data_IF_020616704567
#
_entry.id   IF_020616704567
#
_cell.length_a   1.000
_cell.length_b   1.000
_cell.length_c   1.000
_cell.angle_alpha   90.00
_cell.angle_beta   90.00
_cell.angle_gamma   90.00
#
_symmetry.space_group_name_H-M   'P 1'
#
loop_
_entity.id
_entity.type
_entity.pdbx_description
1 polymer ?
#
# COMPACT_ATOMS: atom_id res chain seq x y z
N UNK A 1 -3.43 4.71 -13.73
CA UNK A 1 -4.21 5.11 -12.60
C UNK A 1 -4.52 4.05 -11.51
N UNK A 2 -3.53 2.86 -11.69
CA UNK A 2 -2.97 2.48 -10.65
C UNK A 2 -1.97 2.47 -9.70
N UNK A 3 -2.06 2.74 -8.07
CA UNK A 3 -1.38 3.07 -7.17
C UNK A 3 -0.63 1.74 -6.21
N UNK A 4 -0.03 2.00 -5.05
CA UNK A 4 0.06 1.66 -4.39
C UNK A 4 0.58 2.45 -3.18
N UNK A 5 0.77 3.65 -3.78
CA UNK A 5 1.31 5.18 -2.70
C UNK A 5 0.43 6.12 -2.63
N UNK A 6 -0.77 5.73 -2.08
CA UNK A 6 -1.42 7.30 -1.73
C UNK A 6 -0.35 8.95 -1.91
N UNK A 7 0.14 8.74 -0.77
CA UNK A 7 1.36 9.74 -1.03
C UNK A 7 2.04 10.38 -1.51
N UNK A 8 2.97 8.88 -2.80
CA UNK A 8 3.35 9.28 -3.84
C UNK A 8 2.67 10.03 -5.07
N UNK A 9 1.52 9.51 -5.49
CA UNK A 9 0.58 9.79 -6.60
C UNK A 9 -0.56 10.54 -6.33
N UNK A 10 -0.91 10.88 -5.13
CA UNK A 10 -2.07 11.31 -4.41
C UNK A 10 -2.34 12.78 -5.46
N UNK A 11 -1.32 13.52 -5.26
CA UNK A 11 -1.74 14.62 -6.30
C UNK A 11 -2.17 14.41 -7.72
N UNK A 12 -1.61 13.76 -8.21
CA UNK A 12 -1.82 13.78 -9.97
C UNK A 12 -3.80 13.27 -10.05
N UNK A 13 -4.60 13.25 -8.85
CA UNK A 13 -5.81 12.86 -9.01
C UNK A 13 -6.48 13.92 -8.21
N UNK A 14 -6.19 15.12 -8.22
CA UNK A 14 -6.66 16.56 -7.35
C UNK A 14 -7.98 16.40 -7.91
N UNK A 15 -9.03 17.15 -7.53
CA UNK A 15 -10.15 16.70 -8.02
C UNK A 15 -10.94 15.54 -8.60
N UNK A 16 -10.72 14.31 -8.39
CA UNK A 16 -10.80 13.28 -9.00
C UNK A 16 -11.93 12.58 -8.06
N UNK A 17 -11.91 11.40 -8.75
CA UNK A 17 -12.97 10.44 -7.66
C UNK A 17 -12.03 9.49 -8.15
N UNK A 18 -11.66 8.22 -7.00
CA UNK A 18 -10.55 7.88 -6.63
C UNK A 18 -11.30 6.68 -5.86
N UNK A 19 -10.86 5.29 -5.74
CA UNK A 19 -10.70 4.45 -5.15
C UNK A 19 -9.54 3.81 -3.56
N UNK A 20 -10.29 3.46 -3.09
CA UNK A 20 -8.69 2.87 -1.84
C UNK A 20 -9.09 1.70 -1.68
N UNK A 21 -8.86 0.51 -2.02
CA UNK A 21 -9.01 -0.97 -1.37
C UNK A 21 -8.02 -1.61 -0.31
N UNK A 22 -8.98 -1.86 0.80
CA UNK A 22 -8.19 -2.00 2.05
C UNK A 22 -8.95 -1.49 3.41
N UNK A 23 -8.65 -2.08 4.47
CA UNK A 23 -9.58 -2.51 5.62
C UNK A 23 -8.55 -1.67 6.65
N UNK A 24 -7.20 -2.08 6.88
CA UNK A 24 -6.33 -1.79 8.06
C UNK A 24 -5.84 -0.59 7.91
N UNK A 25 -5.09 0.10 9.06
CA UNK A 25 -4.54 1.68 9.51
C UNK A 25 -3.68 1.84 7.86
N UNK A 26 -3.21 1.61 7.35
CA UNK A 26 -2.74 1.85 6.05
C UNK A 26 -4.06 2.35 4.77
N UNK A 27 -4.49 1.55 4.85
CA UNK A 27 -6.06 2.00 3.78
C UNK A 27 -6.60 3.07 4.34
N UNK A 28 -6.98 3.41 6.21
CA UNK A 28 -7.71 4.33 5.83
C UNK A 28 -7.08 5.70 5.89
N UNK A 29 -6.00 5.84 6.78
CA UNK A 29 -4.86 6.70 6.39
C UNK A 29 -4.57 7.76 4.83
N UNK A 30 -4.15 6.54 4.01
CA UNK A 30 -4.84 7.04 2.52
C UNK A 30 -6.00 7.19 2.06
N UNK A 31 -7.01 6.32 2.54
CA UNK A 31 -8.18 7.41 2.30
C UNK A 31 -8.46 8.71 2.84
N UNK A 32 -7.85 9.08 3.84
CA UNK A 32 -8.18 10.28 4.69
C UNK A 32 -6.78 11.37 3.88
N UNK A 33 -5.96 10.84 3.47
CA UNK A 33 -5.23 11.51 2.89
C UNK A 33 -5.69 11.88 1.61
N UNK A 34 -6.35 11.51 0.73
CA UNK A 34 -6.53 11.40 -0.96
C UNK A 34 -8.12 12.54 -0.33
N UNK A 35 -8.67 12.07 0.46
CA UNK A 35 -9.74 12.93 0.56
C UNK A 35 -9.77 14.55 0.71
N UNK A 36 -8.55 14.94 1.31
CA UNK A 36 -7.92 16.54 1.11
C UNK A 36 -7.78 17.15 -0.21
N UNK A 37 -7.54 16.17 -1.50
CA UNK A 37 -7.61 16.72 -2.76
C UNK A 37 -8.42 15.77 -3.82
N UNK A 38 -8.87 14.80 -3.65
CA UNK A 38 -9.54 14.39 -4.38
C UNK A 38 -11.30 14.32 -3.97
N UNK A 39 -12.04 15.01 -5.08
CA UNK A 39 -13.28 15.29 -4.97
C UNK A 39 -14.60 14.21 -3.95
N UNK A 40 -13.94 12.76 -4.66
CA UNK A 40 -14.41 11.61 -4.22
C UNK A 40 -13.06 10.12 -4.02
N UNK A 41 -13.47 9.54 -2.63
CA UNK A 41 -12.41 8.66 -2.19
C UNK A 41 -13.71 7.81 -1.94
N UNK A 42 -13.46 5.90 -2.84
CA UNK A 42 -14.20 4.87 -2.62
C UNK A 42 -13.39 3.97 -1.83
N UNK A 43 -13.92 3.95 -0.19
CA UNK A 43 -12.95 3.21 0.51
C UNK A 43 -13.66 1.58 0.56
N UNK A 44 -13.27 1.02 -0.30
CA UNK A 44 -14.02 -0.58 -1.22
C UNK A 44 -13.11 -1.57 0.39
N UNK A 45 -13.79 -2.43 1.61
CA UNK A 45 -13.64 -3.05 1.97
C UNK A 45 -13.98 -4.57 1.95
N UNK A 46 -13.74 -5.43 2.28
CA UNK A 46 -13.99 -6.74 1.37
C UNK A 46 -14.98 -7.48 2.71
N UNK A 47 -15.02 -6.93 3.83
CA UNK A 47 -15.75 -7.20 5.14
C UNK A 47 -16.48 -6.50 5.69
N UNK A 48 -17.50 -6.47 6.28
CA UNK A 48 -18.42 -5.38 7.06
C UNK A 48 -17.92 -4.53 8.14
N UNK A 49 -16.46 -4.66 8.85
CA UNK A 49 -15.62 -4.11 9.95
C UNK A 49 -14.10 -3.95 9.33
N UNK A 50 -13.67 -2.47 9.22
CA UNK A 50 -12.49 -1.95 8.86
C UNK A 50 -11.62 -3.03 10.38
N UNK A 51 -9.93 -3.36 10.17
CA UNK A 51 -9.67 -3.52 11.34
C UNK A 51 -8.54 -2.47 11.51
N UNK A 52 -8.73 -1.54 11.18
CA UNK A 52 -7.33 -0.44 11.24
C UNK A 52 -7.87 0.29 12.59
N UNK A 53 -7.23 0.89 13.58
CA UNK A 53 -7.65 1.61 14.89
C UNK A 53 -8.89 2.51 14.71
N UNK A 54 -9.57 2.21 15.76
CA UNK A 54 -11.03 3.19 15.79
C UNK A 54 -11.00 4.78 15.52
N UNK A 55 -10.00 5.24 15.81
CA UNK A 55 -9.77 6.62 15.61
C UNK A 55 -9.66 6.63 14.06
N UNK A 56 -9.14 6.18 13.19
CA UNK A 56 -8.94 6.69 11.80
C UNK A 56 -10.34 5.92 11.45
N UNK A 57 -10.98 4.99 11.87
CA UNK A 57 -12.01 4.66 11.53
C UNK A 57 -13.31 6.32 11.64
N UNK A 58 -13.35 6.77 13.42
CA UNK A 58 -13.99 7.54 12.97
C UNK A 58 -13.80 9.07 12.26
N UNK A 59 -12.90 9.27 11.76
CA UNK A 59 -11.98 10.03 11.01
C UNK A 59 -12.57 9.68 9.90
N UNK A 60 -12.54 8.97 9.06
CA UNK A 60 -13.14 8.41 7.78
C UNK A 60 -14.72 8.50 7.71
N UNK A 61 -15.18 8.14 8.60
CA UNK A 61 -17.19 8.35 8.86
C UNK A 61 -16.88 9.27 9.09
N UNK A 62 -16.15 10.64 9.79
CA UNK A 62 -16.29 12.32 9.48
C UNK A 62 -15.92 13.08 8.40
N UNK A 63 -15.87 12.60 7.23
CA UNK A 63 -15.47 12.94 5.97
C UNK A 63 -16.34 12.60 4.83
N UNK A 64 -17.35 14.04 4.60
CA UNK A 64 -18.11 13.68 3.71
C UNK A 64 -17.94 13.22 2.38
N UNK A 65 -16.60 13.58 2.07
CA UNK A 65 -16.32 12.70 0.76
C UNK A 65 -15.47 11.27 0.51
N UNK A 66 -15.67 10.99 1.74
CA UNK A 66 -15.13 9.47 1.88
C UNK A 66 -16.74 8.78 1.63
N UNK A 67 -16.55 7.63 0.83
CA UNK A 67 -17.32 6.79 0.86
C UNK A 67 -17.55 5.28 0.96
N UNK A 68 -17.76 4.86 2.24
CA UNK A 68 -17.42 3.50 2.85
C UNK A 68 -18.07 2.38 1.79
N UNK A 69 -17.83 1.75 0.95
CA UNK A 69 -18.07 0.17 0.46
C UNK A 69 -17.45 -0.79 1.08
N UNK A 70 -18.45 -1.38 2.20
CA UNK A 70 -18.28 -2.80 2.76
C UNK A 70 -18.84 -3.89 1.98
N UNK A 71 -18.27 -5.20 2.65
CA UNK A 71 -18.57 -6.47 2.11
C UNK A 71 -18.28 -6.34 0.13
N UNK A 72 -17.25 -5.71 -0.42
CA UNK A 72 -17.21 -5.29 -2.10
C UNK A 72 -15.64 -6.01 -1.92
N UNK A 73 -15.45 -5.90 -2.85
CA UNK A 73 -14.38 -6.59 -3.59
C UNK A 73 -14.05 -5.85 -5.21
N UNK A 74 -13.00 -5.66 -5.53
CA UNK A 74 -13.02 -5.35 -6.83
C UNK A 74 -12.57 -6.42 -8.11
N UNK A 75 -13.12 -6.91 -8.96
CA UNK A 75 -13.12 -7.82 -9.65
C UNK A 75 -11.95 -7.55 -11.27
N UNK A 76 -12.34 -5.99 -11.21
CA UNK A 76 -11.69 -5.77 -12.75
C UNK A 76 -11.68 -4.34 -12.51
N UNK A 77 -10.19 -4.14 -13.10
CA UNK A 77 -10.28 -2.48 -13.25
C UNK A 77 -10.45 -2.31 -15.05
N UNK A 78 -10.97 -1.35 -15.19
CA UNK A 78 -11.48 -0.87 -16.82
C UNK A 78 -10.88 0.11 -16.89
N UNK A 79 -11.16 0.18 -18.17
CA UNK A 79 -10.05 1.89 -19.43
C UNK A 79 -9.23 1.16 -20.26
N UNK A 80 -8.77 2.05 -21.03
CA UNK A 80 -8.13 2.32 -22.25
C UNK A 80 -6.47 2.67 -22.02
N UNK A 81 -6.43 3.89 -21.76
CA UNK A 81 -5.33 4.41 -21.10
C UNK A 81 -5.12 4.91 -19.93
N UNK A 82 -6.48 5.08 -19.46
CA UNK A 82 -6.52 5.08 -18.14
C UNK A 82 -7.46 4.94 -17.55
N UNK A 83 -7.51 4.13 -15.44
CA UNK A 83 -8.31 3.80 -15.03
C UNK A 83 -9.67 4.87 -15.60
N UNK A 84 -11.00 4.14 -15.81
CA UNK A 84 -12.35 5.05 -15.92
C UNK A 84 -13.39 4.59 -14.94
N UNK A 85 -13.43 3.13 -14.95
CA UNK A 85 -14.26 1.91 -13.55
C UNK A 85 -13.82 1.23 -13.17
N UNK A 86 -13.95 0.87 -12.29
CA UNK A 86 -13.89 -0.24 -11.41
C UNK A 86 -14.96 -1.76 -11.38
N UNK A 87 -14.95 -2.99 -11.89
CA UNK A 87 -16.16 -3.58 -11.61
C UNK A 87 -15.57 -3.94 -10.41
N UNK A 88 -16.89 -4.21 -9.50
CA UNK A 88 -16.78 -4.44 -7.88
C UNK A 88 -18.02 -5.36 -7.72
N UNK A 89 -17.97 -6.50 -7.60
CA UNK A 89 -18.99 -6.78 -6.66
C UNK A 89 -19.17 -6.99 -4.95
N UNK A 90 -20.22 -7.02 -4.12
CA UNK A 90 -20.49 -7.52 -2.51
C UNK A 90 -20.52 -9.22 -3.23
N UNK A 91 -19.52 -9.31 -1.67
CA UNK A 91 -19.31 -10.61 -1.56
C UNK A 91 -20.24 -11.26 -0.80
N UNK A 92 -21.25 -10.61 -0.02
CA UNK A 92 -22.54 -10.85 0.60
C UNK A 92 -23.90 -11.35 -0.17
N UNK A 93 -24.33 -10.05 -0.92
CA UNK A 93 -25.20 -10.39 -2.25
C UNK A 93 -25.07 -10.79 -3.39
N UNK A 94 -23.66 -10.70 -3.62
CA UNK A 94 -23.42 -10.87 -4.89
C UNK A 94 -24.01 -10.33 -5.95
N UNK A 95 -24.23 -9.14 -5.74
CA UNK A 95 -24.95 -7.83 -6.73
C UNK A 95 -23.23 -7.41 -7.30
N UNK A 96 -23.07 -7.16 -8.42
CA UNK A 96 -22.00 -6.29 -9.17
C UNK A 96 -22.23 -4.99 -10.08
N UNK A 97 -21.39 -4.17 -9.18
CA UNK A 97 -21.92 -2.45 -10.27
C UNK A 97 -20.45 -2.34 -10.70
N UNK A 98 -20.45 -1.19 -12.01
CA UNK A 98 -19.28 -0.37 -12.21
C UNK A 98 -19.22 0.85 -11.10
N UNK A 99 -18.08 1.30 -11.14
CA UNK A 99 -17.97 2.03 -10.01
C UNK A 99 -16.81 2.70 -11.09
N UNK A 100 -17.60 3.98 -11.57
CA UNK A 100 -16.41 5.27 -12.22
C UNK A 100 -15.60 5.78 -11.60
N UNK A 101 -14.38 5.81 -11.97
CA UNK A 101 -13.64 6.23 -10.95
C UNK A 101 -12.26 6.52 -11.71
N UNK A 102 -11.30 7.56 -11.91
CA UNK A 102 -10.17 7.49 -12.49
C UNK A 102 -8.86 7.46 -11.46
N UNK A 103 -8.68 6.53 -10.97
CA UNK A 103 -7.44 6.08 -9.85
C UNK A 103 -7.91 4.80 -9.05
N UNK A 104 -7.15 4.23 -8.54
CA UNK A 104 -7.30 3.41 -7.46
C UNK A 104 -6.21 3.23 -6.94
N UNK A 105 -6.01 3.43 -5.61
CA UNK A 105 -5.12 2.88 -4.61
C UNK A 105 -5.34 1.69 -3.53
N UNK A 106 -4.40 0.61 -3.74
CA UNK A 106 -4.01 -0.73 -3.65
C UNK A 106 -3.33 -0.85 -1.85
N UNK A 107 -4.62 -0.89 -0.80
CA UNK A 107 -3.26 -0.67 0.52
C UNK A 107 -4.11 -2.40 0.87
N UNK A 108 -3.91 -2.89 0.65
CA UNK A 108 -4.17 -4.50 0.99
C UNK A 108 -2.39 -5.11 2.08
N UNK A 109 -1.76 -4.57 2.09
CA UNK A 109 -0.58 -5.26 2.68
C UNK A 109 0.36 -5.42 1.42
N UNK A 110 1.41 -5.31 2.11
CA UNK A 110 3.16 -5.72 1.12
C UNK A 110 3.53 -6.58 1.86
N UNK A 111 3.92 -7.81 0.67
CA UNK A 111 4.88 -8.93 0.85
C UNK A 111 6.31 -8.00 0.26
N UNK A 112 7.49 -8.76 0.89
CA UNK A 112 8.64 -8.75 0.33
C UNK A 112 9.20 -9.26 -0.98
N UNK A 113 9.53 -9.37 -1.97
CA UNK A 113 9.82 -10.27 -3.08
C UNK A 113 11.06 -11.04 -2.67
N UNK A 114 11.34 -11.80 -1.33
CA UNK A 114 12.36 -12.39 -0.98
C UNK A 114 12.65 -14.04 -1.00
N UNK A 115 11.22 -14.42 -1.41
CA UNK A 115 10.70 -15.96 -1.84
C UNK A 115 12.25 -16.48 -3.08
N UNK A 116 12.16 -15.83 -3.92
CA UNK A 116 13.33 -16.17 -4.56
C UNK A 116 14.62 -16.65 -4.65
N UNK A 117 14.94 -16.67 -3.59
CA UNK A 117 16.81 -16.54 -3.28
C UNK A 117 16.44 -17.59 -2.31
N UNK A 118 16.69 -18.74 -2.59
CA UNK A 118 17.46 -19.98 -2.11
C UNK A 118 18.50 -19.62 -0.76
N UNK A 119 18.48 -20.52 0.54
CA UNK A 119 19.31 -20.26 1.30
C UNK A 119 19.59 -18.44 1.58
N UNK A 120 18.71 -17.57 1.67
CA UNK A 120 19.05 -16.39 2.28
C UNK A 120 18.97 -15.99 4.21
N UNK A 121 19.91 -14.91 4.37
CA UNK A 121 19.92 -14.50 5.41
C UNK A 121 18.43 -14.48 6.26
N UNK A 122 18.54 -14.47 7.31
CA UNK A 122 17.35 -14.64 8.54
C UNK A 122 16.49 -13.50 8.15
N UNK A 123 15.29 -14.12 8.00
CA UNK A 123 13.91 -13.01 7.88
C UNK A 123 13.24 -12.89 9.16
N UNK A 124 11.88 -11.71 9.16
CA UNK A 124 11.20 -11.94 10.12
C UNK A 124 9.68 -12.55 9.82
N UNK A 125 8.85 -12.64 10.56
CA UNK A 125 7.75 -13.59 10.06
C UNK A 125 6.81 -13.05 9.20
N UNK A 126 6.75 -11.81 8.41
CA UNK A 126 6.44 -11.03 7.33
C UNK A 126 7.39 -10.70 6.36
N UNK A 127 8.64 -12.02 6.07
CA UNK A 127 9.33 -12.42 5.24
C UNK A 127 10.60 -11.48 4.56
N UNK A 128 10.51 -10.04 5.61
CA UNK A 128 11.57 -9.34 5.46
C UNK A 128 13.33 -9.97 5.54
N UNK A 129 14.20 -9.37 5.16
CA UNK A 129 15.61 -9.89 5.72
C UNK A 129 15.65 -8.79 7.01
N UNK A 130 16.25 -9.45 8.13
CA UNK A 130 16.55 -9.05 9.07
C UNK A 130 18.11 -8.46 9.32
N UNK A 131 18.30 -6.87 9.22
CA UNK A 131 18.67 -6.06 9.45
C UNK A 131 19.04 -4.65 9.47
N UNK A 132 20.10 -4.47 10.44
CA UNK A 132 20.14 -2.90 10.72
C UNK A 132 20.25 -1.72 10.05
N UNK A 133 20.35 -0.64 9.84
CA UNK A 133 20.97 0.44 9.14
C UNK A 133 22.18 0.31 8.16
N UNK A 134 23.46 -0.85 8.59
CA UNK A 134 24.57 -0.87 7.86
C UNK A 134 24.01 -1.82 7.18
N UNK A 135 22.96 -2.62 7.06
CA UNK A 135 22.81 -3.34 5.77
C UNK A 135 23.23 -4.69 5.98
N UNK A 136 24.19 -4.79 7.58
CA UNK A 136 24.65 -6.02 7.46
C UNK A 136 23.72 -7.27 7.72
N UNK A 137 24.05 -8.75 6.94
CA UNK A 137 23.03 -9.89 7.43
C UNK A 137 23.88 -10.56 8.51
N UNK A 138 23.22 -11.64 8.74
CA UNK A 138 23.88 -13.04 9.55
C UNK A 138 24.76 -13.91 8.93
N UNK A 139 24.93 -13.74 7.31
CA UNK A 139 25.97 -14.09 6.44
C UNK A 139 26.49 -13.43 6.20
N UNK A 140 28.24 -14.07 6.16
CA UNK A 140 29.54 -13.05 6.42
C UNK A 140 29.34 -12.92 4.28
N UNK A 141 29.27 -11.58 3.85
CA UNK A 141 29.64 -11.09 2.62
C UNK A 141 28.38 -10.64 2.26
N UNK A 142 27.24 -11.53 2.69
CA UNK A 142 25.76 -11.04 2.25
C UNK A 142 25.38 -9.49 2.96
N UNK A 143 24.78 -8.42 2.21
CA UNK A 143 24.48 -7.49 2.25
C UNK A 143 23.25 -6.79 2.27
N UNK A 144 22.05 -6.26 2.54
CA UNK A 144 20.89 -5.74 2.54
C UNK A 144 20.99 -4.89 2.03
N UNK A 145 19.81 -4.23 1.19
CA UNK A 145 19.40 -2.54 1.19
C UNK A 145 17.90 -2.54 0.50
N UNK A 146 17.26 -1.20 0.86
CA UNK A 146 15.99 -0.94 0.28
C UNK A 146 15.04 -1.91 1.08
N UNK A 147 13.87 -2.08 0.16
CA UNK A 147 12.67 -2.40 0.91
C UNK A 147 12.25 -3.97 1.26
N UNK A 148 13.18 -4.43 1.07
CA UNK A 148 13.15 -6.21 1.28
C UNK A 148 14.27 -6.41 2.36
N UNK A 149 14.41 -5.76 3.14
CA UNK A 149 14.78 -5.83 4.90
C UNK A 149 13.84 -5.15 6.07
N UNK A 150 14.08 -5.27 7.01
CA UNK A 150 13.09 -4.79 8.12
C UNK A 150 13.37 -3.35 8.37
N UNK A 151 12.36 -2.42 8.04
CA UNK A 151 12.19 -0.83 8.27
C UNK A 151 11.30 -0.82 8.31
N UNK A 152 11.13 0.59 9.02
CA UNK A 152 9.61 1.60 9.19
C UNK A 152 9.32 1.80 7.42
N UNK A 153 10.02 3.10 7.01
CA UNK A 153 9.51 3.88 6.14
C UNK A 153 10.19 3.31 4.50
N UNK A 154 9.57 2.83 3.62
CA UNK A 154 10.17 2.20 2.50
C UNK A 154 10.17 3.14 1.40
N UNK A 155 10.80 3.55 0.95
CA UNK A 155 10.77 5.00 -0.08
C UNK A 155 11.76 4.79 -1.12
N UNK A 156 12.10 5.37 -2.13
CA UNK A 156 13.30 5.39 -3.19
C UNK A 156 14.30 6.04 -2.21
N UNK A 157 13.81 7.48 -1.47
CA UNK A 157 15.47 8.33 -0.85
C UNK A 157 15.88 6.94 0.34
N UNK A 158 14.91 5.88 1.23
CA UNK A 158 15.48 5.29 1.94
C UNK A 158 16.30 4.60 1.64
N UNK A 159 15.26 3.61 0.78
CA UNK A 159 16.49 2.69 -0.28
C UNK A 159 18.00 3.16 -0.58
N UNK A 160 17.78 4.28 -1.55
CA UNK A 160 19.18 4.60 -1.74
C UNK A 160 19.68 4.57 -0.40
N UNK A 161 19.68 5.73 0.66
CA UNK A 161 20.78 5.36 1.43
C UNK A 161 21.19 4.22 2.21
N UNK A 162 19.74 3.19 2.26
CA UNK A 162 20.67 1.68 2.63
C UNK A 162 21.21 1.07 2.09
N UNK A 163 21.65 1.24 0.57
CA UNK A 163 22.68 0.93 -0.44
C UNK A 163 24.09 2.12 0.11
N UNK A 164 23.73 3.46 -0.14
CA UNK A 164 25.08 3.68 0.18
C UNK A 164 25.92 3.54 1.61
N UNK A 165 25.06 3.30 2.48
CA UNK A 165 25.64 2.25 4.21
C UNK A 165 26.14 1.48 4.06
N UNK A 166 25.33 0.27 2.93
CA UNK A 166 26.02 -1.18 2.89
C UNK A 166 27.10 -1.37 1.92
N UNK A 167 27.15 -0.42 1.02
CA UNK A 167 28.54 0.04 0.24
C UNK A 167 29.51 0.52 1.44
N UNK A 168 29.01 1.55 1.98
CA UNK A 168 30.49 1.97 3.38
C UNK A 168 31.01 1.43 4.13
N UNK A 169 30.07 0.19 4.67
CA UNK A 169 30.03 -0.94 5.68
C UNK A 169 31.59 -1.83 4.59
N UNK A 170 31.42 -2.12 3.78
CA UNK A 170 32.02 -3.52 2.91
C UNK A 170 33.17 -2.60 2.86
N UNK A 171 33.43 -1.10 2.39
CA UNK A 171 34.91 -0.66 2.22
C UNK A 171 35.51 -0.60 3.45
N UNK A 172 35.33 -0.12 4.31
CA UNK A 172 35.68 -0.13 5.49
C UNK A 172 36.46 -1.03 6.79
N UNK A 173 35.89 -2.64 6.38
CA UNK A 173 36.09 -3.38 6.82
C UNK A 173 37.34 -4.35 6.07
#
# INVERSE_FOLDING_TARGET
GVSYCATCDGAFFKNRDVAVVGGGDVALEDALFLARGCRKVYLIHRRDAFRGAKVLQQQVQAKENIVCLMDSVVDQILGQDMVEKLHISNTKTKEATDLPVQGIFIAVGIKPNTDTIQGLPKRDEAGYILAAEDGVTDIPGIFVAGDCRTKQLRQVITAAADGANAVSYTHLR
#
